data_IF_198368685590
#
_entry.id   IF_198368685590
#
_cell.length_a   1.000
_cell.length_b   1.000
_cell.length_c   1.000
_cell.angle_alpha   90.00
_cell.angle_beta   90.00
_cell.angle_gamma   90.00
#
_symmetry.space_group_name_H-M   'P 1'
#
loop_
_entity.id
_entity.type
_entity.pdbx_description
1 polymer ?
#
# COMPACT_ATOMS: atom_id res chain seq x y z
N UNK A 1 11.86 10.19 23.10
CA UNK A 1 10.89 9.26 22.30
C UNK A 1 11.26 7.82 23.07
N UNK A 2 10.58 7.16 23.76
CA UNK A 2 10.17 5.74 23.81
C UNK A 2 9.86 4.87 22.53
N UNK A 3 10.37 4.66 21.19
CA UNK A 3 9.83 4.48 20.12
C UNK A 3 9.70 2.75 20.19
N UNK A 4 7.92 2.74 19.77
CA UNK A 4 7.47 1.59 19.31
C UNK A 4 6.80 0.62 19.96
N UNK A 5 6.60 1.32 21.19
CA UNK A 5 5.42 0.43 22.55
C UNK A 5 4.26 0.76 22.86
N UNK A 6 3.64 1.79 21.72
CA UNK A 6 2.31 1.89 22.05
C UNK A 6 1.86 1.61 20.48
N UNK A 7 0.91 0.62 20.92
CA UNK A 7 0.20 0.06 19.53
C UNK A 7 -0.91 1.43 18.75
N UNK A 8 -0.94 1.66 17.78
CA UNK A 8 -1.92 2.20 16.84
C UNK A 8 -2.94 1.26 16.15
N UNK A 9 -4.14 1.82 16.48
CA UNK A 9 -5.50 1.26 16.11
C UNK A 9 -5.76 2.05 14.91
N UNK A 10 -6.12 1.33 13.69
CA UNK A 10 -6.56 2.17 12.06
C UNK A 10 -7.35 1.13 12.16
N UNK A 11 -8.80 1.56 12.04
CA UNK A 11 -9.96 0.45 11.82
C UNK A 11 -11.25 1.41 11.38
N UNK A 12 -11.95 0.98 10.64
CA UNK A 12 -13.11 1.22 10.16
C UNK A 12 -12.97 2.65 9.54
N UNK A 13 -12.01 2.63 8.43
CA UNK A 13 -11.97 3.66 7.40
C UNK A 13 -12.51 3.25 6.27
N UNK A 14 -12.55 4.39 5.43
CA UNK A 14 -12.71 4.23 4.18
C UNK A 14 -11.70 5.46 3.74
N UNK A 15 -10.25 4.57 2.79
CA UNK A 15 -9.09 5.56 2.56
C UNK A 15 -9.37 4.69 0.94
N UNK A 16 -9.76 6.07 0.24
CA UNK A 16 -9.83 6.10 -1.49
C UNK A 16 -10.02 7.09 -1.99
N UNK A 17 -9.39 6.85 -3.41
CA UNK A 17 -8.61 8.34 -4.27
C UNK A 17 -7.71 9.30 -3.83
N UNK A 18 -6.67 8.51 -2.77
CA UNK A 18 -5.45 9.42 -2.90
C UNK A 18 -4.46 9.20 -3.47
N UNK A 19 -3.81 10.07 -4.13
CA UNK A 19 -2.44 9.95 -4.88
C UNK A 19 -1.07 10.01 -3.95
N UNK A 20 -0.26 9.66 -4.03
CA UNK A 20 1.26 9.85 -3.41
C UNK A 20 2.20 10.00 -4.75
N UNK A 21 2.95 11.02 -4.66
CA UNK A 21 4.54 10.61 -5.83
C UNK A 21 5.24 9.82 -5.55
N UNK A 22 5.43 9.35 -4.16
CA UNK A 22 6.04 7.86 -4.06
C UNK A 22 5.55 6.61 -3.77
N UNK A 23 5.39 6.41 -2.50
CA UNK A 23 4.59 5.09 -2.12
C UNK A 23 3.45 5.38 -1.53
N UNK A 24 2.44 4.16 -0.93
CA UNK A 24 1.34 4.16 0.34
C UNK A 24 0.61 5.49 -0.46
N UNK A 25 -0.30 5.03 -1.43
CA UNK A 25 -1.20 5.91 -2.07
C UNK A 25 -2.03 6.16 -1.10
N UNK A 26 -2.10 5.57 -0.07
CA UNK A 26 -3.52 5.40 0.87
C UNK A 26 -3.23 5.66 2.28
N UNK A 27 -2.14 4.62 2.43
CA UNK A 27 -1.18 4.41 3.76
C UNK A 27 -0.13 4.43 3.52
N UNK A 28 1.09 5.31 3.85
CA UNK A 28 2.53 5.17 4.41
C UNK A 28 2.79 4.81 5.94
N UNK A 29 3.46 3.70 5.99
CA UNK A 29 4.13 3.08 6.94
C UNK A 29 5.39 2.95 7.46
N UNK A 30 5.98 4.27 8.35
CA UNK A 30 7.39 4.37 8.23
C UNK A 30 7.60 4.58 9.55
N UNK A 31 8.50 3.67 10.10
CA UNK A 31 9.24 4.03 11.53
C UNK A 31 7.85 3.34 12.54
N UNK A 32 6.91 2.31 11.57
CA UNK A 32 5.70 2.04 12.84
C UNK A 32 5.58 0.74 12.62
N UNK A 33 6.02 0.37 14.41
CA UNK A 33 6.58 -0.72 14.02
C UNK A 33 4.72 -1.98 14.88
N UNK A 34 4.39 -1.27 15.39
CA UNK A 34 3.16 -1.75 16.61
C UNK A 34 1.63 -1.22 16.10
N UNK A 35 1.09 -1.17 14.57
CA UNK A 35 0.13 -0.72 13.95
C UNK A 35 -0.83 -1.86 13.61
N UNK A 36 -2.24 -1.74 14.40
CA UNK A 36 -3.06 -2.83 13.78
C UNK A 36 -4.65 -1.79 13.38
N UNK A 37 -3.89 -2.50 11.90
CA UNK A 37 -5.06 -2.02 10.89
C UNK A 37 -5.99 -2.73 10.41
N UNK A 38 -7.07 -2.91 10.54
CA UNK A 38 -8.39 -3.68 10.65
C UNK A 38 -9.38 -3.30 10.14
N UNK A 39 -10.86 -3.78 9.87
CA UNK A 39 -11.86 -3.62 9.03
C UNK A 39 -11.91 -2.15 7.99
N UNK A 40 -10.61 -1.69 7.46
CA UNK A 40 -10.32 -1.03 6.50
C UNK A 40 -11.06 -1.51 4.92
N UNK A 41 -11.75 -0.24 4.41
CA UNK A 41 -11.78 -0.17 2.90
C UNK A 41 -10.89 0.79 2.47
N UNK A 42 -9.52 0.39 1.75
CA UNK A 42 -8.44 0.94 1.21
C UNK A 42 -8.00 0.68 -0.66
N UNK A 43 -9.06 1.28 -1.13
CA UNK A 43 -9.68 1.06 -3.00
C UNK A 43 -8.96 2.66 -3.71
N UNK A 44 -8.63 2.06 -4.95
CA UNK A 44 -8.70 2.92 -6.17
C UNK A 44 -7.43 4.05 -5.46
N UNK A 45 -6.17 3.97 -4.86
CA UNK A 45 -5.29 4.60 -4.16
C UNK A 45 -4.31 4.57 -5.73
N UNK A 46 -3.30 5.73 -5.53
CA UNK A 46 -2.47 5.95 -6.76
C UNK A 46 -1.15 6.04 -6.26
N UNK A 47 -0.12 5.62 -6.89
CA UNK A 47 1.04 5.86 -6.64
C UNK A 47 2.00 6.53 -8.06
N UNK A 48 2.67 7.47 -8.43
CA UNK A 48 2.67 7.66 -9.50
C UNK A 48 4.32 7.53 -9.87
N UNK A 49 5.09 7.29 -9.12
CA UNK A 49 6.87 6.83 -9.05
C UNK A 49 7.34 8.45 -9.72
N UNK A 50 6.81 9.95 -9.03
CA UNK A 50 7.27 11.26 -9.65
C UNK A 50 8.50 11.72 -8.77
N UNK A 51 8.30 11.47 -7.24
CA UNK A 51 9.31 11.42 -6.92
C UNK A 51 10.77 11.13 -7.12
N UNK A 52 11.85 12.05 -6.94
CA UNK A 52 12.88 11.82 -7.36
C UNK A 52 13.68 10.58 -6.78
N UNK A 53 13.37 10.37 -5.22
CA UNK A 53 13.60 9.26 -4.39
C UNK A 53 12.98 7.82 -5.12
N UNK A 54 12.30 8.18 -5.56
CA UNK A 54 11.37 6.65 -6.61
C UNK A 54 12.14 6.43 -8.15
N UNK A 55 13.10 7.31 -8.09
CA UNK A 55 13.69 6.44 -9.83
C UNK A 55 12.46 6.06 -10.52
N UNK A 56 11.54 6.71 -10.74
CA UNK A 56 10.47 6.20 -11.44
C UNK A 56 10.32 4.72 -11.53
N UNK A 57 10.34 4.21 -10.11
CA UNK A 57 9.75 2.52 -9.78
C UNK A 57 8.49 3.01 -8.99
N UNK A 58 7.75 2.02 -9.52
CA UNK A 58 5.84 1.89 -8.86
C UNK A 58 6.09 0.92 -7.68
N UNK A 59 5.89 2.05 -6.73
CA UNK A 59 5.79 1.04 -5.39
C UNK A 59 3.91 0.66 -4.64
N UNK A 60 3.86 0.19 -3.38
CA UNK A 60 2.53 0.00 -3.40
C UNK A 60 1.74 0.93 -3.42
N UNK A 61 0.24 1.01 -3.70
CA UNK A 61 -0.18 1.78 -3.97
C UNK A 61 -1.73 2.10 -2.77
N UNK A 62 -2.13 1.29 -2.61
CA UNK A 62 -2.92 1.00 -1.19
C UNK A 62 -2.32 0.84 0.01
N UNK A 63 -1.47 0.14 0.41
CA UNK A 63 -0.93 0.31 1.87
C UNK A 63 0.81 0.12 1.76
N UNK A 64 1.79 0.77 1.54
CA UNK A 64 3.10 0.95 1.88
C UNK A 64 3.60 0.67 3.27
N UNK A 65 4.71 -0.23 3.36
CA UNK A 65 5.42 0.04 4.47
C UNK A 65 6.95 0.05 4.17
N UNK A 66 8.01 0.76 4.73
CA UNK A 66 9.47 0.50 4.53
C UNK A 66 10.26 0.08 5.50
N UNK A 67 11.48 -0.03 5.19
CA UNK A 67 12.13 -0.27 6.54
C UNK A 67 12.52 0.27 7.73
N UNK A 68 12.74 0.27 8.77
CA UNK A 68 12.51 0.35 9.93
C UNK A 68 14.09 1.31 10.00
N UNK A 69 14.66 2.83 10.27
CA UNK A 69 15.51 3.59 10.57
C UNK A 69 16.48 2.99 11.55
N UNK A 70 17.88 2.77 11.69
CA UNK A 70 18.59 2.29 12.47
C UNK A 70 18.49 2.31 13.71
N UNK A 71 18.15 3.64 14.04
CA UNK A 71 17.50 4.25 15.37
C UNK A 71 16.73 3.46 15.87
N UNK A 72 15.54 3.47 15.18
CA UNK A 72 13.99 2.48 15.99
C UNK A 72 14.48 1.10 16.18
N UNK A 73 15.01 0.30 15.01
CA UNK A 73 15.59 -0.78 15.42
C UNK A 73 16.24 -1.19 16.27
N UNK A 74 17.46 -0.22 16.43
CA UNK A 74 18.20 -0.79 17.56
C UNK A 74 17.27 -0.65 19.25
N UNK A 75 16.17 -0.03 19.11
CA UNK A 75 15.43 -0.43 20.52
C UNK A 75 14.70 -1.46 20.49
N UNK A 76 14.32 -2.30 19.45
CA UNK A 76 13.11 -3.18 19.43
C UNK A 76 14.00 -4.32 19.46
N UNK A 77 13.12 -5.43 20.04
CA UNK A 77 13.69 -6.61 20.34
C UNK A 77 14.00 -7.30 18.74
N UNK A 78 15.41 -8.24 19.03
CA UNK A 78 16.43 -8.99 17.71
C UNK A 78 15.29 -9.79 17.19
N UNK A 79 14.24 -10.43 17.75
CA UNK A 79 13.45 -10.85 16.62
C UNK A 79 12.30 -10.22 15.87
N UNK A 80 12.46 -8.75 15.92
CA UNK A 80 11.37 -7.85 14.98
C UNK A 80 11.66 -7.86 13.88
N UNK A 81 11.05 -7.77 13.07
CA UNK A 81 11.31 -7.59 11.69
C UNK A 81 11.77 -5.79 11.41
N UNK A 82 12.80 -6.46 10.73
CA UNK A 82 13.44 -5.32 9.91
C UNK A 82 12.04 -3.94 9.02
N UNK A 83 11.30 -3.99 8.72
CA UNK A 83 10.46 -3.03 8.68
C UNK A 83 9.28 -2.77 9.61
N UNK A 84 8.66 -2.20 8.97
CA UNK A 84 6.95 -1.64 9.51
C UNK A 84 6.17 -2.90 9.16
N UNK A 85 5.68 -4.06 10.44
CA UNK A 85 5.31 -5.13 9.51
C UNK A 85 3.70 -4.85 10.68
N UNK A 86 2.41 -4.41 10.24
CA UNK A 86 1.29 -4.14 10.94
C UNK A 86 0.62 -5.34 10.71
N UNK A 87 -0.17 -5.54 11.71
CA UNK A 87 -1.27 -6.20 12.21
C UNK A 87 -2.07 -6.30 11.01
N UNK A 88 -2.41 -6.91 10.04
CA UNK A 88 -3.60 -6.57 8.71
C UNK A 88 -4.77 -7.79 9.28
N UNK A 89 -5.35 -7.00 9.42
CA UNK A 89 -6.86 -8.13 9.39
C UNK A 89 -8.04 -7.69 9.14
N UNK A 90 -8.99 -8.16 8.28
CA UNK A 90 -10.12 -8.14 7.75
C UNK A 90 -10.35 -6.62 6.48
N UNK A 91 -9.43 -6.63 6.09
CA UNK A 91 -9.55 -5.01 5.34
C UNK A 91 -9.82 -5.75 3.41
N UNK A 92 -10.42 -4.80 3.01
CA UNK A 92 -10.70 -4.96 1.68
C UNK A 92 -9.70 -3.45 1.10
N UNK A 93 -8.89 -4.50 0.01
CA UNK A 93 -7.86 -3.33 -0.70
C UNK A 93 -8.33 -3.70 -2.28
N UNK A 94 -8.36 -3.56 -3.11
CA UNK A 94 -9.02 -2.70 -4.36
C UNK A 94 -8.71 -1.90 -5.09
N UNK A 95 -8.34 -2.16 -6.61
CA UNK A 95 -8.06 -1.08 -7.49
C UNK A 95 -6.84 -0.43 -7.36
N UNK A 96 -5.70 -0.36 -6.20
CA UNK A 96 -5.02 0.39 -6.13
C UNK A 96 -3.63 0.65 -7.10
N UNK A 97 -3.62 1.00 -7.64
CA UNK A 97 -2.79 1.44 -9.11
C UNK A 97 -0.94 1.79 -8.76
N UNK A 98 -0.18 0.97 -9.07
CA UNK A 98 1.26 1.43 -9.14
C UNK A 98 1.97 2.14 -10.01
N UNK A 99 2.30 3.20 -10.78
CA UNK A 99 2.81 4.13 -11.79
C UNK A 99 3.99 3.63 -11.62
N UNK A 100 4.49 3.99 -13.01
CA UNK A 100 5.96 4.05 -13.45
C UNK A 100 6.14 5.37 -13.89
N UNK A 101 7.11 6.04 -13.52
CA UNK A 101 7.42 7.31 -14.38
C UNK A 101 8.78 7.24 -15.14
N UNK A 102 8.16 7.18 -16.65
CA UNK A 102 9.36 7.07 -17.33
C UNK A 102 9.11 8.78 -18.30
N UNK A 103 10.43 8.97 -18.73
CA UNK A 103 10.71 10.56 -19.04
C UNK A 103 9.49 11.85 -18.63
N UNK A 104 8.26 12.06 -18.91
CA UNK A 104 8.13 12.75 -18.25
C UNK A 104 6.36 12.22 -18.11
N UNK A 105 6.36 11.27 -18.48
CA UNK A 105 4.83 10.84 -18.30
C UNK A 105 5.07 9.50 -17.29
N UNK A 106 3.54 9.36 -16.24
CA UNK A 106 3.11 8.55 -15.48
C UNK A 106 2.53 7.61 -16.40
N UNK A 107 2.91 6.13 -16.41
CA UNK A 107 2.13 4.58 -17.02
C UNK A 107 1.81 3.89 -15.98
N UNK A 108 0.82 2.96 -16.49
CA UNK A 108 0.53 1.62 -15.91
C UNK A 108 -0.81 2.16 -14.80
N UNK A 109 -1.25 3.38 -14.76
CA UNK A 109 -2.22 3.83 -13.98
C UNK A 109 -3.42 3.67 -14.49
N UNK A 110 -4.06 3.59 -15.56
CA UNK A 110 -4.78 3.72 -16.74
C UNK A 110 -5.72 5.19 -16.60
N UNK A 111 -4.26 5.25 -17.23
CA UNK A 111 -4.57 7.24 -17.76
C UNK A 111 -5.36 6.91 -19.43
N UNK A 112 -6.23 7.44 -20.31
CA UNK A 112 -6.31 7.61 -20.96
C UNK A 112 -5.14 7.68 -22.11
N UNK A 113 -5.08 6.44 -23.29
CA UNK A 113 -4.55 6.18 -23.67
C UNK A 113 -2.41 6.33 -23.14
N UNK A 114 -3.00 5.24 -22.18
CA UNK A 114 -1.64 4.98 -21.83
C UNK A 114 -1.61 3.32 -22.20
N UNK A 115 -0.28 3.60 -22.69
CA UNK A 115 -0.25 1.69 -23.61
C UNK A 115 0.26 0.58 -22.79
N UNK A 116 0.48 1.22 -21.61
CA UNK A 116 0.78 -0.05 -20.69
C UNK A 116 -0.75 -0.42 -19.80
N UNK A 117 -0.54 -1.93 -19.46
CA UNK A 117 -2.04 -2.19 -18.33
C UNK A 117 -1.26 -1.16 -17.14
N UNK A 118 -3.14 -1.56 -16.47
CA UNK A 118 -2.88 -1.19 -15.08
C UNK A 118 -2.56 -2.07 -14.22
N UNK A 119 -0.97 -1.56 -13.70
CA UNK A 119 -0.34 -1.81 -12.62
C UNK A 119 -1.09 -2.31 -11.37
N UNK A 120 -1.64 -3.04 -10.63
CA UNK A 120 -2.20 -3.57 -9.32
C UNK A 120 -1.26 -3.74 -8.46
N UNK A 121 -1.36 -2.71 -7.36
CA UNK A 121 -0.23 -3.23 -6.02
C UNK A 121 -0.91 -2.68 -5.19
N UNK A 122 -1.77 -3.59 -4.36
CA UNK A 122 -2.64 -3.17 -3.31
C UNK A 122 -1.71 -3.15 -1.96
N UNK A 123 -1.11 -4.17 -1.96
CA UNK A 123 0.11 -3.61 -0.30
C UNK A 123 1.64 -4.10 -0.24
N UNK A 124 2.13 -3.64 0.24
CA UNK A 124 3.49 -4.69 0.57
C UNK A 124 4.67 -3.42 0.87
N UNK A 125 5.84 -3.99 0.96
CA UNK A 125 7.22 -3.13 1.40
C UNK A 125 8.30 -2.62 0.61
N UNK A 126 7.99 -1.25 0.40
CA UNK A 126 8.17 -0.71 -0.79
C UNK A 126 9.50 -0.67 -1.48
N UNK A 127 10.80 -1.46 -0.43
CA UNK A 127 12.12 -1.48 -0.63
C UNK A 127 11.98 -3.03 -0.75
N UNK A 128 11.02 -3.63 -1.14
CA UNK A 128 11.09 -5.04 -1.41
C UNK A 128 12.27 -5.99 -0.06
N UNK A 129 12.00 -5.69 0.77
CA UNK A 129 12.94 -6.33 1.78
C UNK A 129 12.09 -7.22 2.84
N UNK A 130 10.44 -6.95 2.56
CA UNK A 130 9.94 -8.47 3.20
C UNK A 130 8.62 -8.28 2.52
N UNK A 131 7.82 -9.35 3.41
CA UNK A 131 6.51 -9.58 2.53
C UNK A 131 5.45 -8.94 4.04
N UNK A 132 4.56 -9.06 3.75
CA UNK A 132 3.04 -8.71 4.49
C UNK A 132 2.18 -9.49 4.86
N UNK A 133 1.96 -9.67 6.03
CA UNK A 133 0.60 -10.82 5.93
C UNK A 133 -0.53 -10.96 6.83
N UNK A 134 -1.62 -10.26 5.64
CA UNK A 134 -2.77 -10.09 5.73
C UNK A 134 -3.57 -11.23 5.74
N UNK A 135 -4.41 -11.13 6.71
CA UNK A 135 -5.48 -12.50 6.83
C UNK A 135 -6.54 -12.03 7.07
N UNK A 136 -7.84 -12.59 6.41
CA UNK A 136 -9.18 -12.68 6.61
C UNK A 136 -9.54 -11.51 5.76
N UNK A 137 -8.72 -10.91 4.86
CA UNK A 137 -8.67 -10.09 4.13
C UNK A 137 -9.28 -10.25 2.36
N UNK A 138 -9.81 -9.29 1.72
CA UNK A 138 -9.92 -9.13 0.16
C UNK A 138 -8.82 -8.53 -0.38
N UNK A 139 -8.03 -8.68 -1.22
CA UNK A 139 -7.44 -8.03 -2.31
C UNK A 139 -7.16 -8.62 -3.31
N UNK A 140 -6.98 -7.98 -4.40
CA UNK A 140 -6.91 -7.77 -5.66
C UNK A 140 -6.04 -8.73 -6.53
N UNK A 141 -4.75 -8.60 -5.70
CA UNK A 141 -3.35 -8.83 -6.33
C UNK A 141 -2.81 -9.69 -4.80
N UNK A 142 -1.72 -10.32 -5.23
CA UNK A 142 -1.32 -10.70 -3.51
C UNK A 142 0.38 -10.62 -3.46
N UNK A 143 0.67 -9.63 -4.96
CA UNK A 143 1.80 -8.50 -4.73
C UNK A 143 2.22 -7.91 -3.47
N UNK A 144 3.24 -8.58 -3.01
CA UNK A 144 3.88 -7.81 -1.88
C UNK A 144 3.37 -8.20 -0.43
N UNK A 145 3.13 -9.69 -0.39
CA UNK A 145 2.52 -10.13 0.59
C UNK A 145 2.65 -11.56 1.09
N UNK A 146 2.45 -12.81 1.56
CA UNK A 146 2.64 -13.79 2.03
C UNK A 146 1.26 -13.96 1.84
N UNK A 147 1.32 -15.28 1.16
CA UNK A 147 0.10 -16.30 1.18
C UNK A 147 -0.77 -16.74 2.35
N UNK A 148 -2.01 -16.47 2.33
CA UNK A 148 -2.75 -17.14 3.55
C UNK A 148 -4.47 -17.78 2.99
N UNK A 149 -4.87 -18.69 3.14
CA UNK A 149 -5.93 -19.26 2.60
C UNK A 149 -7.02 -18.44 3.32
N UNK A 150 -6.89 -17.95 4.06
CA UNK A 150 -7.83 -17.06 5.18
C UNK A 150 -8.66 -15.91 3.98
N UNK A 151 -7.75 -15.42 3.34
CA UNK A 151 -7.49 -14.07 2.12
C UNK A 151 -8.65 -14.24 1.06
N UNK A 152 -9.54 -13.45 0.63
CA UNK A 152 -10.40 -13.75 -0.64
C UNK A 152 -9.09 -13.01 -1.82
N UNK A 153 -8.75 -13.66 -2.98
CA UNK A 153 -7.93 -12.71 -4.04
C UNK A 153 -8.75 -12.79 -5.37
N UNK A 154 -8.64 -11.85 -5.72
CA UNK A 154 -8.79 -11.56 -7.22
C UNK A 154 -10.79 -11.41 -7.53
N UNK A 155 -11.43 -11.44 -6.26
CA UNK A 155 -12.72 -11.23 -6.01
C UNK A 155 -13.43 -10.06 -6.06
N UNK A 156 -14.13 -9.03 -7.23
CA UNK A 156 -14.64 -8.09 -6.63
C UNK A 156 -15.45 -7.87 -5.52
N UNK A 157 -15.09 -6.65 -4.45
CA UNK A 157 -15.78 -6.66 -3.47
C UNK A 157 -17.33 -6.33 -3.24
N UNK A 158 -17.16 -5.69 -4.76
CA UNK A 158 -18.89 -5.35 -5.10
C UNK A 158 -19.76 -4.31 -4.39
N UNK A 159 -18.67 -3.19 -4.16
CA UNK A 159 -19.14 -2.25 -3.36
C UNK A 159 -20.23 -1.38 -4.06
N UNK A 160 -21.27 -0.82 -2.75
CA UNK A 160 -22.50 -0.32 -3.26
C UNK A 160 -22.12 1.20 -4.14
N UNK A 161 -21.16 1.48 -3.47
CA UNK A 161 -20.69 3.02 -4.42
C UNK A 161 -19.61 2.98 -4.96
N UNK A 162 -19.29 2.54 -6.18
CA UNK A 162 -18.36 2.93 -6.87
C UNK A 162 -17.80 3.84 -6.72
N UNK A 163 -16.67 4.49 -5.60
CA UNK A 163 -15.91 5.56 -5.97
C UNK A 163 -15.69 6.06 -7.44
N UNK A 164 -16.22 6.62 -8.07
CA UNK A 164 -15.63 7.13 -9.31
C UNK A 164 -14.22 7.90 -9.23
N UNK A 165 -13.29 7.09 -10.15
CA UNK A 165 -12.08 7.38 -9.84
C UNK A 165 -11.88 8.08 -11.62
N UNK A 166 -12.61 8.35 -12.50
CA UNK A 166 -11.70 8.97 -13.72
C UNK A 166 -10.45 9.78 -13.31
N UNK A 167 -9.96 9.26 -13.08
CA UNK A 167 -8.29 9.62 -13.50
C UNK A 167 -8.07 10.83 -14.47
N UNK A 168 -8.58 11.97 -13.66
CA UNK A 168 -8.67 13.36 -14.48
C UNK A 168 -7.29 13.52 -14.68
N UNK A 169 -6.22 13.90 -15.69
CA UNK A 169 -5.57 14.11 -16.21
C UNK A 169 -4.83 15.05 -14.98
N UNK A 170 -3.66 14.80 -14.48
CA UNK A 170 -3.24 16.16 -13.13
C UNK A 170 -3.26 17.11 -13.86
N UNK A 171 -3.00 18.62 -13.33
CA UNK A 171 -2.92 19.93 -14.41
C UNK A 171 -1.20 20.06 -14.20
#
# INVERSE_FOLDING_TARGET
LMAGNFPYNVYNNIIVNNISTHEGGGVSLNDAPNVRFFNNTVMKNITTATAMTSMGQPAPAGLSTSRNSNLLQATLPGTSPIFSDPLLFNNIFWDNRAGTFVGSTVAGIGLTGDPNPVNQWDLGVSDGIGLLSPTNSMMQVTTGTVASPTNIVGVNPNVVATYDTSVRALP
#
